data_IF_143407715448
#
_entry.id   IF_143407715448
#
_cell.length_a   1.000
_cell.length_b   1.000
_cell.length_c   1.000
_cell.angle_alpha   90.00
_cell.angle_beta   90.00
_cell.angle_gamma   90.00
#
_symmetry.space_group_name_H-M   'P 1'
#
loop_
_entity.id
_entity.type
_entity.pdbx_description
1 polymer ?
#
# COMPACT_ATOMS: atom_id res chain seq x y z
N UNK A 1 19.42 1.50 -27.05
CA UNK A 1 18.66 2.13 -25.76
C UNK A 1 17.43 1.90 -25.61
N UNK A 2 16.80 1.93 -24.21
CA UNK A 2 15.12 1.72 -23.85
C UNK A 2 14.80 3.20 -23.29
N UNK A 3 13.62 3.72 -23.66
CA UNK A 3 13.12 4.99 -23.31
C UNK A 3 11.90 5.18 -22.57
N UNK A 4 11.42 5.82 -21.20
CA UNK A 4 10.81 6.45 -20.67
C UNK A 4 9.47 7.78 -21.27
N UNK A 5 8.60 7.32 -21.48
CA UNK A 5 8.09 8.67 -21.89
C UNK A 5 7.06 9.18 -21.16
N UNK A 6 6.89 10.46 -20.51
CA UNK A 6 5.63 11.14 -19.73
C UNK A 6 5.17 12.33 -20.08
N UNK A 7 4.05 12.61 -19.92
CA UNK A 7 3.37 14.09 -20.24
C UNK A 7 4.03 14.77 -19.40
N UNK A 8 4.08 16.49 -19.72
CA UNK A 8 4.46 17.19 -18.95
C UNK A 8 3.58 17.89 -18.00
N UNK A 9 2.03 17.68 -18.20
CA UNK A 9 0.66 17.64 -17.62
C UNK A 9 1.24 16.40 -16.05
N UNK A 10 1.79 15.50 -16.55
CA UNK A 10 1.56 14.81 -15.84
C UNK A 10 2.61 14.18 -14.64
N UNK A 11 3.64 15.43 -15.29
CA UNK A 11 4.93 15.29 -14.02
C UNK A 11 4.74 15.93 -12.92
N UNK A 12 5.10 15.73 -11.68
CA UNK A 12 4.61 15.82 -10.40
C UNK A 12 5.73 16.36 -9.93
N UNK A 13 5.41 18.02 -10.09
CA UNK A 13 6.81 18.49 -9.10
C UNK A 13 6.94 18.59 -7.32
N UNK A 14 5.82 18.30 -7.07
CA UNK A 14 5.42 17.96 -5.20
C UNK A 14 4.21 17.74 -5.20
N UNK A 15 3.68 16.85 -4.68
CA UNK A 15 2.71 16.49 -4.11
C UNK A 15 1.07 17.49 -3.99
N UNK A 16 1.33 18.39 -3.36
CA UNK A 16 0.34 19.94 -3.47
C UNK A 16 0.58 20.65 -4.35
N UNK A 17 1.38 19.98 -5.27
CA UNK A 17 1.77 21.54 -6.32
C UNK A 17 0.75 21.73 -7.61
N UNK A 18 0.07 22.88 -7.88
CA UNK A 18 -0.15 22.86 -8.58
C UNK A 18 0.15 23.31 -9.91
N UNK A 19 1.28 23.00 -9.90
CA UNK A 19 2.70 23.85 -11.64
C UNK A 19 2.42 22.59 -12.55
N UNK A 20 1.35 23.19 -13.39
CA UNK A 20 1.59 22.73 -14.96
C UNK A 20 2.68 22.93 -15.31
N UNK A 21 3.39 21.82 -15.89
CA UNK A 21 5.01 22.49 -16.55
C UNK A 21 4.23 22.31 -18.34
N UNK A 22 2.97 21.52 -18.57
CA UNK A 22 2.78 22.11 -19.51
C UNK A 22 2.15 23.45 -20.42
N UNK A 23 1.83 24.04 -19.34
CA UNK A 23 1.28 25.58 -19.45
C UNK A 23 2.54 26.70 -19.47
N UNK A 24 3.85 26.60 -19.20
CA UNK A 24 4.99 27.03 -19.06
C UNK A 24 5.75 27.11 -20.60
N UNK A 25 6.83 28.46 -20.43
CA UNK A 25 7.70 28.68 -21.26
C UNK A 25 8.55 27.26 -21.56
N UNK A 26 8.77 27.10 -22.94
CA UNK A 26 9.55 25.36 -22.77
C UNK A 26 11.03 25.91 -22.45
N UNK A 27 11.41 26.94 -22.11
CA UNK A 27 13.24 27.22 -21.39
C UNK A 27 12.71 26.68 -19.88
N UNK A 28 11.61 27.49 -19.09
CA UNK A 28 11.27 26.95 -18.31
C UNK A 28 11.43 25.50 -17.83
N UNK A 29 10.12 24.92 -18.13
CA UNK A 29 9.77 23.77 -18.06
C UNK A 29 10.79 22.96 -18.49
N UNK A 30 11.46 23.11 -19.05
CA UNK A 30 13.36 21.95 -19.53
C UNK A 30 14.11 22.17 -17.75
N UNK A 31 14.39 23.56 -17.67
CA UNK A 31 15.28 23.79 -16.43
C UNK A 31 14.56 23.30 -14.96
N UNK A 32 12.92 23.40 -15.18
CA UNK A 32 11.95 22.31 -13.86
C UNK A 32 12.62 20.98 -14.38
N UNK A 33 12.28 20.57 -15.38
CA UNK A 33 12.63 19.06 -15.64
C UNK A 33 13.84 18.32 -15.54
N UNK A 34 14.93 18.94 -15.60
CA UNK A 34 16.43 18.82 -15.29
C UNK A 34 16.28 18.54 -13.74
N UNK A 35 15.99 18.96 -13.04
CA UNK A 35 15.96 19.32 -11.95
C UNK A 35 14.89 18.10 -10.65
N UNK A 36 14.19 18.13 -11.37
CA UNK A 36 13.25 17.22 -11.00
C UNK A 36 13.62 15.04 -11.49
N UNK A 37 14.36 15.18 -12.39
CA UNK A 37 14.91 13.95 -13.04
C UNK A 37 16.54 14.05 -12.04
N UNK A 38 17.13 14.96 -11.69
CA UNK A 38 18.14 14.82 -11.09
C UNK A 38 18.45 13.35 -9.90
N UNK A 39 17.69 12.71 -9.86
CA UNK A 39 17.47 11.42 -9.16
C UNK A 39 18.02 10.21 -10.32
N UNK A 40 18.45 10.42 -11.58
CA UNK A 40 18.31 9.18 -12.56
C UNK A 40 19.81 9.46 -12.62
N UNK A 41 20.72 8.52 -13.07
CA UNK A 41 21.93 8.12 -13.17
C UNK A 41 22.55 9.19 -14.59
N UNK A 42 23.53 9.89 -14.35
CA UNK A 42 24.30 11.19 -15.22
C UNK A 42 24.33 10.88 -16.46
N UNK A 43 24.19 9.68 -16.98
CA UNK A 43 24.21 8.66 -18.01
C UNK A 43 22.59 8.73 -18.83
N UNK A 44 21.71 8.83 -17.88
CA UNK A 44 20.37 9.13 -18.41
C UNK A 44 19.61 10.43 -19.10
N UNK A 45 19.89 10.67 -20.52
CA UNK A 45 19.30 11.89 -21.42
C UNK A 45 17.77 12.57 -20.94
N UNK A 46 17.51 13.31 -20.25
CA UNK A 46 15.88 13.64 -20.44
C UNK A 46 15.79 14.79 -20.86
N UNK A 47 14.90 14.89 -21.90
CA UNK A 47 14.75 15.83 -23.08
C UNK A 47 13.75 15.92 -23.00
N UNK A 48 12.80 17.34 -23.47
CA UNK A 48 11.17 17.68 -23.73
C UNK A 48 11.23 17.24 -25.43
N UNK A 49 10.20 16.46 -25.55
CA UNK A 49 9.93 16.73 -27.24
C UNK A 49 8.41 16.70 -26.85
N UNK A 50 8.37 17.78 -27.89
CA UNK A 50 6.78 18.35 -27.75
C UNK A 50 6.16 18.43 -26.47
N UNK A 51 4.86 18.18 -25.94
CA UNK A 51 4.33 18.24 -24.61
C UNK A 51 4.68 17.19 -23.89
N UNK A 52 5.99 16.21 -24.16
CA UNK A 52 5.94 15.19 -23.55
C UNK A 52 7.46 14.86 -23.14
N UNK A 53 8.22 14.56 -21.55
CA UNK A 53 9.30 14.32 -21.12
C UNK A 53 9.92 13.19 -21.33
N UNK A 54 10.63 12.83 -22.57
CA UNK A 54 11.67 11.90 -22.80
C UNK A 54 12.65 11.47 -22.04
N UNK A 55 12.69 10.14 -21.28
CA UNK A 55 13.89 9.39 -20.93
C UNK A 55 14.51 8.39 -21.35
N UNK A 56 15.55 9.25 -21.73
CA UNK A 56 16.76 7.85 -22.01
C UNK A 56 17.49 7.29 -21.73
N UNK A 57 17.13 6.27 -21.42
CA UNK A 57 18.56 5.42 -20.47
C UNK A 57 19.36 4.53 -21.18
N UNK A 58 20.56 5.04 -20.77
CA UNK A 58 21.90 4.22 -21.38
C UNK A 58 21.54 2.35 -21.85
N UNK A 59 22.27 1.69 -22.18
CA UNK A 59 22.04 0.42 -22.70
C UNK A 59 22.68 -0.45 -21.22
N UNK A 60 22.32 -0.96 -20.71
CA UNK A 60 22.36 -1.68 -19.41
C UNK A 60 24.03 -2.96 -19.73
N UNK A 61 24.62 -2.55 -18.58
CA UNK A 61 25.62 -3.53 -18.80
C UNK A 61 25.55 -4.72 -18.68
N UNK A 62 25.84 -5.97 -19.05
CA UNK A 62 26.24 -7.11 -19.10
C UNK A 62 26.40 -7.69 -17.72
N UNK A 63 24.84 -8.46 -17.30
CA UNK A 63 24.59 -8.85 -15.71
C UNK A 63 23.86 -8.14 -15.17
N UNK A 64 23.72 -6.40 -15.27
CA UNK A 64 22.99 -5.85 -14.60
C UNK A 64 21.60 -5.80 -14.26
N UNK A 65 20.77 -6.19 -15.47
CA UNK A 65 19.36 -7.01 -14.95
C UNK A 65 19.14 -7.64 -14.11
N UNK A 66 20.65 -8.94 -13.85
CA UNK A 66 20.02 -9.88 -13.27
C UNK A 66 21.02 -9.42 -12.01
N UNK A 67 21.57 -8.35 -11.81
CA UNK A 67 21.92 -8.01 -10.35
C UNK A 67 20.87 -7.24 -9.68
N UNK A 68 20.64 -6.86 -10.34
CA UNK A 68 19.34 -5.60 -10.59
C UNK A 68 18.13 -6.20 -9.62
N UNK A 69 17.64 -7.03 -10.51
CA UNK A 69 16.49 -7.83 -10.12
C UNK A 69 16.76 -9.05 -8.91
N UNK A 70 17.91 -9.17 -8.74
CA UNK A 70 18.58 -9.98 -7.68
C UNK A 70 18.42 -9.34 -6.58
N UNK A 71 19.02 -8.29 -6.03
CA UNK A 71 18.80 -7.45 -5.42
C UNK A 71 17.91 -6.97 -4.61
N UNK A 72 16.31 -6.76 -5.90
CA UNK A 72 15.14 -6.46 -5.43
C UNK A 72 14.04 -7.93 -4.89
N UNK A 73 14.36 -8.45 -5.24
CA UNK A 73 13.81 -10.15 -4.61
C UNK A 73 14.47 -10.33 -3.38
N UNK A 74 15.64 -10.05 -3.10
CA UNK A 74 16.67 -10.31 -1.85
C UNK A 74 15.85 -9.21 -0.73
N UNK A 75 15.92 -7.57 -1.31
CA UNK A 75 15.11 -6.72 -0.67
C UNK A 75 13.84 -6.88 -0.17
N UNK A 76 12.31 -7.85 -1.38
CA UNK A 76 11.35 -8.48 -0.76
C UNK A 76 11.71 -9.38 0.54
N UNK A 77 12.28 -10.53 0.36
CA UNK A 77 12.75 -11.33 1.70
C UNK A 77 12.99 -10.60 2.41
N UNK A 78 13.92 -9.65 2.64
CA UNK A 78 14.48 -8.99 3.80
C UNK A 78 12.82 -8.15 4.51
N UNK A 79 12.20 -7.46 3.98
CA UNK A 79 11.20 -6.56 4.16
C UNK A 79 10.24 -7.50 4.84
N UNK A 80 9.87 -8.87 3.70
CA UNK A 80 8.74 -9.54 4.78
C UNK A 80 9.39 -10.41 5.84
N UNK A 81 10.75 -9.94 6.29
CA UNK A 81 11.30 -10.40 7.82
C UNK A 81 11.22 -9.54 8.42
N UNK A 82 10.41 -7.72 8.30
CA UNK A 82 11.03 -6.86 9.26
C UNK A 82 12.41 -6.24 9.27
N UNK A 83 13.43 -6.27 8.39
CA UNK A 83 14.71 -5.97 8.25
C UNK A 83 14.35 -4.83 7.27
N UNK A 84 13.82 -4.28 7.28
CA UNK A 84 13.51 -2.80 6.55
C UNK A 84 15.05 -1.96 6.04
N UNK A 85 16.15 -2.19 7.34
CA UNK A 85 17.37 -1.42 7.04
C UNK A 85 17.73 -2.18 5.99
N UNK A 86 17.97 -3.63 5.82
CA UNK A 86 18.53 -4.22 5.18
C UNK A 86 17.54 -4.20 3.40
N UNK A 87 16.51 -4.12 3.52
CA UNK A 87 15.56 -3.99 2.52
C UNK A 87 15.82 -2.48 1.73
N UNK A 88 15.98 -1.38 2.56
CA UNK A 88 16.55 -0.22 1.47
C UNK A 88 17.80 -0.05 1.03
N UNK A 89 19.36 -1.38 1.69
CA UNK A 89 20.33 -1.31 0.78
C UNK A 89 19.68 -2.28 -0.46
N UNK A 90 19.32 -3.10 -0.62
CA UNK A 90 18.91 -3.97 -1.28
C UNK A 90 18.27 -3.25 -2.22
N UNK A 91 17.32 -2.85 -2.26
CA UNK A 91 16.44 -1.83 -3.33
C UNK A 91 17.37 -0.31 -3.35
N UNK A 92 18.11 -0.08 -2.89
CA UNK A 92 19.15 1.05 -3.93
C UNK A 92 19.69 0.61 -4.42
N UNK A 93 20.47 -0.95 -4.27
CA UNK A 93 21.24 -1.69 -5.01
C UNK A 93 20.54 -2.23 -6.16
N UNK A 94 19.20 -2.56 -6.33
CA UNK A 94 18.51 -2.55 -7.04
C UNK A 94 18.24 -1.63 -8.11
N UNK A 95 18.06 -0.09 -7.77
CA UNK A 95 17.77 0.96 -8.35
C UNK A 95 19.43 1.71 -9.23
N UNK A 96 20.55 1.27 -8.77
CA UNK A 96 21.66 1.81 -9.18
C UNK A 96 22.04 1.10 -10.51
N UNK A 97 21.72 -0.72 -10.57
CA UNK A 97 21.54 -1.21 -11.47
C UNK A 97 20.43 -1.21 -12.68
N UNK A 98 19.60 -0.53 -12.25
CA UNK A 98 17.79 -0.45 -12.57
C UNK A 98 17.44 1.02 -12.62
N UNK A 99 17.80 1.48 -13.07
CA UNK A 99 17.08 3.13 -12.31
C UNK A 99 15.61 3.38 -12.20
N UNK A 100 15.02 3.08 -13.59
CA UNK A 100 13.40 2.95 -13.97
C UNK A 100 12.73 1.79 -13.16
N UNK A 101 13.20 0.74 -12.06
CA UNK A 101 12.74 -0.29 -11.81
C UNK A 101 11.50 0.52 -10.55
N UNK A 102 10.33 0.53 -11.32
CA UNK A 102 8.93 1.34 -10.77
C UNK A 102 8.83 1.06 -9.28
N UNK A 103 8.63 -0.89 -9.36
CA UNK A 103 8.58 -1.80 -8.39
C UNK A 103 9.77 -1.74 -6.98
N UNK A 104 10.87 -1.31 -7.27
CA UNK A 104 11.79 -0.86 -6.27
C UNK A 104 11.93 0.36 -5.46
N UNK A 105 11.27 0.95 -6.30
CA UNK A 105 11.43 2.65 -6.24
C UNK A 105 10.19 2.54 -5.31
N UNK A 106 9.04 1.67 -5.31
CA UNK A 106 8.25 2.13 -4.36
C UNK A 106 8.49 1.29 -3.37
N UNK A 107 8.51 0.08 -3.36
CA UNK A 107 9.26 -0.75 -2.10
C UNK A 107 10.02 -0.19 -1.30
N UNK A 108 11.45 0.56 -1.98
CA UNK A 108 12.14 1.70 -1.42
C UNK A 108 11.37 2.35 -0.70
N UNK A 109 10.52 3.37 -1.10
CA UNK A 109 9.56 3.76 -0.37
C UNK A 109 8.89 3.16 0.84
N UNK A 110 8.10 2.25 0.88
CA UNK A 110 7.47 1.46 1.84
C UNK A 110 8.38 1.07 3.05
N UNK A 111 9.66 0.41 2.38
CA UNK A 111 10.66 0.20 3.77
C UNK A 111 11.16 1.09 4.44
N UNK A 112 11.05 2.51 3.72
CA UNK A 112 11.30 3.76 4.43
C UNK A 112 10.29 4.05 5.52
N UNK A 113 9.37 3.95 4.99
CA UNK A 113 7.73 4.70 5.99
C UNK A 113 7.95 3.39 7.21
N UNK A 114 7.79 2.41 7.18
CA UNK A 114 8.17 0.96 7.96
C UNK A 114 9.30 1.35 8.83
N UNK A 115 10.52 1.67 8.28
CA UNK A 115 11.36 2.27 9.16
C UNK A 115 11.61 3.28 9.85
N UNK A 116 10.30 3.82 9.88
CA UNK A 116 9.97 5.15 10.25
C UNK A 116 10.59 6.75 9.98
N UNK A 117 11.13 6.33 8.77
CA UNK A 117 12.20 8.08 7.58
C UNK A 117 11.20 8.39 6.84
N UNK A 118 9.91 8.80 7.19
CA UNK A 118 8.97 9.56 6.45
C UNK A 118 9.64 10.73 4.93
N UNK A 119 10.50 11.37 5.62
CA UNK A 119 11.16 12.21 4.51
C UNK A 119 11.59 11.48 3.41
N UNK A 120 12.76 10.50 3.45
CA UNK A 120 13.18 9.89 2.59
C UNK A 120 11.92 8.78 1.55
N UNK A 121 10.80 8.50 2.33
CA UNK A 121 9.96 7.82 1.40
C UNK A 121 8.62 8.99 0.67
N UNK A 122 8.73 10.10 1.17
CA UNK A 122 8.39 11.15 0.07
C UNK A 122 8.96 11.21 -0.91
N UNK A 123 10.03 11.57 -0.38
CA UNK A 123 11.37 11.93 -1.88
C UNK A 123 11.02 10.54 -3.34
N UNK A 124 11.57 9.86 -2.36
CA UNK A 124 10.88 8.07 -3.41
C UNK A 124 10.01 8.37 -4.06
N UNK A 125 8.67 8.85 -3.06
CA UNK A 125 7.39 8.65 -3.94
C UNK A 125 7.15 9.38 -5.46
N UNK A 126 8.11 10.95 -4.77
CA UNK A 126 7.58 12.34 -5.94
C UNK A 126 9.18 11.33 -7.20
N UNK A 127 9.49 10.86 -6.45
CA UNK A 127 10.86 9.78 -7.76
C UNK A 127 9.73 8.92 -8.69
N UNK A 128 9.10 8.16 -8.04
CA UNK A 128 8.14 7.24 -8.65
C UNK A 128 7.09 7.60 -9.52
N UNK A 129 6.33 8.95 -9.04
CA UNK A 129 5.18 10.03 -9.52
C UNK A 129 6.10 10.63 -11.01
N UNK A 130 7.11 10.89 -10.94
CA UNK A 130 7.74 11.28 -11.75
C UNK A 130 8.39 10.26 -12.79
N UNK A 131 8.53 8.74 -12.98
CA UNK A 131 8.48 7.89 -14.02
C UNK A 131 7.00 7.15 -14.47
N UNK A 132 6.12 7.27 -13.54
CA UNK A 132 4.52 6.77 -13.84
C UNK A 132 3.29 7.25 -12.74
N UNK A 133 2.48 8.39 -13.03
CA UNK A 133 1.63 9.11 -12.07
C UNK A 133 1.05 8.07 -11.50
N UNK A 134 0.20 6.96 -12.44
CA UNK A 134 -0.52 6.15 -12.18
C UNK A 134 -0.18 4.57 -11.61
N UNK A 135 0.79 4.49 -10.70
CA UNK A 135 1.02 3.35 -9.88
C UNK A 135 0.25 2.87 -8.91
N UNK A 136 -0.99 2.61 -9.31
CA UNK A 136 -1.88 1.93 -8.08
C UNK A 136 -1.74 2.20 -6.69
N UNK A 137 -0.36 1.29 -6.24
CA UNK A 137 0.32 1.04 -5.13
C UNK A 137 0.93 1.63 -4.86
N UNK A 138 2.05 3.02 -5.34
CA UNK A 138 2.02 4.03 -5.63
C UNK A 138 1.34 5.28 -4.69
N UNK A 139 0.06 5.40 -5.32
CA UNK A 139 -0.74 6.09 -5.06
C UNK A 139 -1.58 5.12 -3.46
N UNK A 140 -1.73 4.35 -3.35
CA UNK A 140 -2.11 3.96 -1.92
C UNK A 140 -1.06 4.53 -0.95
N UNK A 141 -0.03 3.99 -1.03
CA UNK A 141 1.33 4.22 -0.01
C UNK A 141 1.54 5.57 0.13
N UNK A 142 1.32 6.66 -1.07
CA UNK A 142 1.34 8.40 -0.72
C UNK A 142 0.08 8.69 0.53
N UNK A 143 -1.43 8.03 -0.21
CA UNK A 143 -2.31 7.99 0.79
C UNK A 143 -1.99 7.79 2.29
N UNK A 144 -1.81 6.69 2.30
CA UNK A 144 -0.97 6.23 3.69
C UNK A 144 0.00 6.76 4.81
N UNK A 145 0.83 7.40 3.73
CA UNK A 145 1.60 8.04 4.36
C UNK A 145 0.94 9.45 4.52
N UNK A 146 0.23 10.37 3.92
CA UNK A 146 0.09 11.66 4.35
C UNK A 146 -1.47 11.57 5.40
N UNK A 147 -2.02 10.34 5.57
CA UNK A 147 -3.25 10.20 6.79
C UNK A 147 -2.31 9.68 8.22
N UNK A 148 -1.69 9.00 8.07
CA UNK A 148 -0.91 8.59 9.12
C UNK A 148 0.20 8.98 9.70
N UNK A 149 1.05 9.90 8.92
CA UNK A 149 2.21 10.49 9.06
C UNK A 149 2.41 11.89 9.14
N UNK A 150 1.48 12.09 8.50
CA UNK A 150 1.31 13.80 8.34
C UNK A 150 -0.01 14.17 8.56
N UNK A 151 -0.72 13.68 8.96
CA UNK A 151 -2.83 13.82 9.35
C UNK A 151 -2.83 14.73 8.69
N UNK A 152 -2.95 15.26 7.37
CA UNK A 152 -2.89 15.48 5.93
C UNK A 152 -4.30 15.06 5.46
N UNK A 153 -5.27 15.06 5.95
CA UNK A 153 -6.58 14.29 5.69
C UNK A 153 -7.18 14.47 4.23
N UNK A 154 -7.09 15.61 3.83
CA UNK A 154 -7.52 16.29 2.69
C UNK A 154 -6.57 16.03 1.19
N UNK A 155 -5.33 15.61 1.78
CA UNK A 155 -4.36 14.90 0.91
C UNK A 155 -4.65 13.66 0.26
N UNK A 156 -4.62 13.11 2.07
CA UNK A 156 -4.67 11.72 2.02
C UNK A 156 -5.77 11.25 0.85
N UNK A 157 -7.22 12.05 0.91
CA UNK A 157 -8.53 11.59 0.07
C UNK A 157 -8.58 11.98 -0.90
N UNK A 158 -7.44 13.02 -1.67
CA UNK A 158 -6.71 13.22 -3.13
C UNK A 158 -6.42 12.21 -3.41
N UNK A 159 -5.15 11.50 -3.08
CA UNK A 159 -4.42 10.08 -3.75
C UNK A 159 -5.23 9.13 -3.25
N UNK A 160 -5.84 8.83 -1.98
CA UNK A 160 -7.12 7.73 -2.23
C UNK A 160 -7.87 7.25 -3.66
N UNK A 161 -8.61 8.87 -3.80
CA UNK A 161 -9.67 9.26 -4.73
C UNK A 161 -8.86 8.42 -6.12
N UNK A 162 -7.38 8.86 -6.23
CA UNK A 162 -6.55 9.05 -7.67
C UNK A 162 -6.10 7.16 -7.62
N UNK A 163 -6.49 6.39 -6.59
CA UNK A 163 -5.93 4.93 -6.35
C UNK A 163 -7.41 4.46 -7.02
N UNK A 164 -8.22 4.50 -6.31
CA UNK A 164 -9.67 4.21 -6.56
C UNK A 164 -10.09 4.30 -7.93
N UNK A 165 -9.73 5.09 -8.52
CA UNK A 165 -9.74 5.96 -10.05
C UNK A 165 -9.37 5.08 -11.13
N UNK A 166 -8.15 4.21 -10.64
CA UNK A 166 -7.53 3.21 -11.45
C UNK A 166 -8.22 1.74 -11.19
N UNK A 167 -8.67 1.35 -9.97
CA UNK A 167 -9.32 0.35 -9.52
C UNK A 167 -9.93 0.64 -8.81
N UNK A 168 -11.38 0.58 -8.65
CA UNK A 168 -12.71 0.85 -8.03
C UNK A 168 -12.88 -0.46 -7.00
N UNK A 169 -12.18 -1.64 -7.39
CA UNK A 169 -12.80 -2.69 -6.98
C UNK A 169 -11.65 -3.82 -6.06
N UNK A 170 -10.40 -2.43 -5.78
CA UNK A 170 -9.04 -3.27 -5.07
C UNK A 170 -9.86 -2.86 -3.63
N UNK A 171 -9.70 -4.41 -2.54
CA UNK A 171 -10.25 -4.10 -1.36
C UNK A 171 -9.57 -3.82 -0.60
N UNK A 172 -8.02 -3.31 -0.85
CA UNK A 172 -6.85 -2.78 -0.01
C UNK A 172 -7.51 -0.97 -0.08
N UNK A 173 -7.47 -0.50 -1.05
CA UNK A 173 -8.00 0.83 -1.06
C UNK A 173 -9.28 0.69 -1.06
N UNK A 174 -10.45 0.02 -0.94
CA UNK A 174 -11.48 0.33 -0.74
C UNK A 174 -11.63 0.46 1.06
N UNK A 175 -10.82 -0.16 1.77
CA UNK A 175 -10.56 -0.62 3.09
C UNK A 175 -10.08 0.61 3.98
N UNK A 176 -8.77 1.06 2.98
CA UNK A 176 -7.88 2.13 3.78
C UNK A 176 -8.68 3.66 3.00
N UNK A 177 -8.95 3.94 2.46
CA UNK A 177 -10.23 5.11 1.97
C UNK A 177 -11.28 5.20 2.60
N UNK A 178 -11.91 4.06 3.08
CA UNK A 178 -13.11 3.95 3.98
C UNK A 178 -12.48 4.21 5.58
N UNK A 179 -11.90 3.96 5.73
CA UNK A 179 -10.97 3.95 7.38
C UNK A 179 -10.97 5.64 7.58
N UNK A 180 -10.23 6.60 6.20
CA UNK A 180 -10.02 7.88 5.87
C UNK A 180 -11.39 8.71 6.01
N UNK A 181 -12.38 8.03 5.38
CA UNK A 181 -13.97 8.55 5.40
C UNK A 181 -14.34 8.45 6.71
N UNK A 182 -14.22 8.11 7.64
CA UNK A 182 -14.43 7.62 8.97
C UNK A 182 -14.31 7.97 9.87
N UNK A 183 -12.68 8.86 9.49
CA UNK A 183 -11.67 9.65 10.61
C UNK A 183 -12.66 11.12 9.86
N UNK A 184 -12.65 11.46 8.89
CA UNK A 184 -13.36 12.48 8.24
C UNK A 184 -14.57 12.61 8.99
N UNK A 185 -15.62 12.20 9.18
CA UNK A 185 -16.87 11.72 10.08
C UNK A 185 -17.91 11.52 9.03
N UNK A 186 -17.55 10.99 7.56
CA UNK A 186 -17.91 10.98 5.92
C UNK A 186 -18.60 9.27 6.39
N UNK A 187 -18.97 9.11 7.54
CA UNK A 187 -19.48 7.56 8.00
C UNK A 187 -20.44 6.91 6.79
N UNK A 188 -21.03 7.74 6.41
CA UNK A 188 -21.89 6.80 5.53
C UNK A 188 -21.45 5.97 4.43
N UNK A 189 -20.44 7.26 4.10
CA UNK A 189 -19.91 6.38 2.18
C UNK A 189 -18.45 5.41 2.68
N UNK A 190 -17.79 5.58 4.22
CA UNK A 190 -17.34 4.66 4.68
C UNK A 190 -18.05 3.03 4.68
N UNK A 191 -19.33 3.12 5.07
CA UNK A 191 -19.78 2.13 5.73
C UNK A 191 -19.98 1.59 4.27
N UNK A 192 -20.46 1.92 3.01
CA UNK A 192 -20.35 1.48 1.97
C UNK A 192 -19.25 0.74 1.10
N UNK A 193 -18.14 1.69 1.37
CA UNK A 193 -16.67 1.26 0.98
C UNK A 193 -16.32 -0.09 1.74
N UNK A 194 -16.19 -0.07 3.20
CA UNK A 194 -16.26 -1.56 3.56
C UNK A 194 -17.20 -2.22 3.49
N UNK A 195 -18.38 -2.44 2.80
CA UNK A 195 -19.28 -3.38 2.60
C UNK A 195 -19.04 -4.00 1.01
N UNK A 196 -18.72 -2.70 -0.16
CA UNK A 196 -17.82 -3.50 -1.23
C UNK A 196 -16.52 -3.95 -0.82
N UNK A 197 -15.61 -3.62 -0.28
CA UNK A 197 -14.56 -4.42 -0.18
C UNK A 197 -14.83 -5.60 0.22
N UNK A 198 -15.44 -6.14 1.45
CA UNK A 198 -16.04 -7.35 1.74
C UNK A 198 -16.57 -8.20 0.64
N UNK A 199 -17.73 -7.79 -0.23
CA UNK A 199 -17.97 -7.98 -1.55
C UNK A 199 -16.69 -8.51 -2.22
N UNK A 200 -15.90 -7.78 -2.76
CA UNK A 200 -14.64 -8.42 -3.51
C UNK A 200 -13.71 -8.80 -2.81
N UNK A 201 -13.37 -9.09 -1.72
CA UNK A 201 -12.99 -9.96 -1.08
C UNK A 201 -12.88 -10.78 0.20
N UNK A 202 -13.96 -11.44 0.19
CA UNK A 202 -14.81 -12.20 1.70
C UNK A 202 -13.81 -12.80 2.45
N UNK A 203 -12.54 -13.21 1.78
CA UNK A 203 -11.31 -13.54 2.40
C UNK A 203 -10.53 -12.33 3.26
N UNK A 204 -10.62 -10.55 3.19
CA UNK A 204 -9.70 -10.18 3.77
C UNK A 204 -10.64 -10.10 5.10
N UNK A 205 -10.03 -9.86 6.26
CA UNK A 205 -10.48 -9.28 7.13
C UNK A 205 -10.61 -8.02 8.07
N UNK A 206 -9.73 -6.90 7.11
CA UNK A 206 -9.45 -5.66 7.15
C UNK A 206 -10.77 -5.14 7.35
N UNK A 207 -11.56 -5.07 6.28
CA UNK A 207 -12.96 -4.45 6.15
C UNK A 207 -13.80 -4.56 6.82
N UNK A 208 -14.14 -6.06 7.47
CA UNK A 208 -14.59 -6.32 8.33
C UNK A 208 -14.56 -5.41 9.85
N UNK A 209 -13.42 -6.10 10.31
CA UNK A 209 -12.81 -5.35 11.28
C UNK A 209 -13.00 -3.33 11.49
N UNK A 210 -12.35 -3.01 10.07
CA UNK A 210 -12.55 -1.38 9.77
C UNK A 210 -14.56 -1.06 10.13
N UNK A 211 -15.34 -1.80 9.65
CA UNK A 211 -16.34 -1.59 9.87
C UNK A 211 -17.06 -2.12 11.52
N UNK A 212 -16.34 -3.23 11.70
CA UNK A 212 -16.81 -3.19 13.56
C UNK A 212 -16.40 -1.70 14.05
N UNK A 213 -15.09 -1.16 13.54
CA UNK A 213 -14.69 0.03 14.78
C UNK A 213 -15.16 0.95 14.00
N UNK A 214 -16.16 1.08 12.88
CA UNK A 214 -17.35 2.74 12.89
C UNK A 214 -18.38 1.96 12.94
N UNK A 215 -19.07 0.70 13.75
CA UNK A 215 -19.84 0.63 14.27
C UNK A 215 -20.02 0.88 15.57
N UNK A 216 -18.55 0.55 16.30
CA UNK A 216 -18.01 1.20 17.48
C UNK A 216 -18.27 2.52 17.73
N UNK A 217 -17.39 3.11 16.82
CA UNK A 217 -17.65 4.89 17.28
C UNK A 217 -19.20 5.10 17.08
N UNK A 218 -19.91 4.76 16.38
CA UNK A 218 -21.35 4.72 16.78
C UNK A 218 -22.15 4.03 17.72
N UNK A 219 -21.92 3.34 18.70
CA UNK A 219 -22.21 2.86 20.20
C UNK A 219 -23.44 1.90 19.19
N UNK A 220 -23.44 1.36 18.01
CA UNK A 220 -23.98 0.39 17.18
C UNK A 220 -23.48 -1.42 17.97
N UNK A 221 -23.36 -1.68 19.21
CA UNK A 221 -23.03 -2.40 19.66
C UNK A 221 -23.24 -3.78 18.98
N UNK A 222 -24.69 -4.04 18.76
CA UNK A 222 -25.33 -5.49 18.19
C UNK A 222 -24.64 -5.61 16.44
N UNK A 223 -24.51 -4.51 15.94
CA UNK A 223 -24.16 -4.45 14.27
C UNK A 223 -22.24 -4.86 14.71
N UNK A 224 -21.50 -4.25 15.82
CA UNK A 224 -20.30 -5.04 16.16
C UNK A 224 -20.22 -5.98 16.11
N UNK A 225 -21.01 -7.00 16.48
CA UNK A 225 -20.88 -8.67 16.94
C UNK A 225 -21.28 -8.78 15.47
N UNK A 226 -22.23 -8.65 15.10
CA UNK A 226 -22.89 -9.37 13.47
C UNK A 226 -21.67 -8.92 12.50
N UNK A 227 -21.24 -8.01 12.63
CA UNK A 227 -19.76 -7.83 11.25
C UNK A 227 -18.56 -8.57 11.38
N UNK A 228 -18.30 -8.97 12.98
CA UNK A 228 -17.00 -9.79 13.58
C UNK A 228 -17.41 -11.12 13.48
N UNK A 229 -18.97 -11.40 14.00
CA UNK A 229 -19.40 -12.84 13.19
C UNK A 229 -19.63 -13.20 11.68
N UNK A 230 -20.08 -11.85 10.75
CA UNK A 230 -19.44 -12.16 9.15
C UNK A 230 -17.83 -12.53 8.70
N UNK A 231 -17.24 -11.86 9.64
CA UNK A 231 -15.83 -12.21 9.50
C UNK A 231 -15.08 -13.40 10.06
N UNK A 232 -15.61 -14.07 10.94
CA UNK A 232 -15.07 -15.53 11.56
C UNK A 232 -16.09 -16.38 10.73
N UNK A 233 -17.29 -16.40 10.32
CA UNK A 233 -17.74 -17.52 9.57
C UNK A 233 -17.45 -16.95 7.89
N UNK A 234 -16.57 -15.92 7.69
CA UNK A 234 -16.07 -15.94 5.94
C UNK A 234 -14.60 -16.76 5.32
N UNK A 235 -14.65 -16.80 4.43
CA UNK A 235 -13.04 -18.06 4.28
C UNK A 235 -11.72 -17.77 4.81
N UNK A 236 -10.96 -18.21 5.71
CA UNK A 236 -9.78 -17.76 6.49
C UNK A 236 -8.61 -17.00 5.15
N UNK A 237 -8.11 -15.87 5.82
CA UNK A 237 -7.20 -15.52 4.86
C UNK A 237 -5.94 -16.58 4.76
N UNK A 238 -5.21 -16.44 4.00
CA UNK A 238 -4.00 -17.64 3.91
C UNK A 238 -2.90 -16.42 4.54
N UNK A 239 -2.95 -15.32 4.34
CA UNK A 239 -1.95 -14.20 4.73
C UNK A 239 -1.72 -13.99 6.09
N UNK A 240 0.03 -14.19 6.36
CA UNK A 240 0.17 -14.36 8.05
C UNK A 240 -0.31 -13.05 8.61
N UNK A 241 0.02 -12.19 7.34
CA UNK A 241 -0.41 -10.63 8.14
C UNK A 241 -1.75 -10.13 8.74
N UNK A 242 -3.03 -11.48 7.95
CA UNK A 242 -4.33 -11.15 8.73
C UNK A 242 -4.30 -11.39 10.50
N UNK A 243 -3.54 -12.38 10.47
CA UNK A 243 -3.42 -13.03 12.01
C UNK A 243 -3.89 -11.54 13.30
N UNK A 244 -2.79 -10.72 12.83
CA UNK A 244 -3.01 -9.98 13.74
C UNK A 244 -4.69 -8.90 14.29
N UNK A 245 -5.07 -8.83 12.52
CA UNK A 245 -6.70 -8.62 12.79
C UNK A 245 -7.77 -9.12 13.45
N UNK A 246 -7.73 -10.73 13.26
CA UNK A 246 -8.44 -11.79 13.61
C UNK A 246 -8.19 -11.58 15.31
N UNK A 247 -6.96 -11.39 15.74
CA UNK A 247 -6.87 -11.20 17.21
C UNK A 247 -7.53 -10.09 17.97
N UNK A 248 -7.32 -9.01 17.41
CA UNK A 248 -8.42 -7.81 17.12
C UNK A 248 -9.52 -7.87 17.31
N UNK A 249 -9.99 -8.62 16.26
CA UNK A 249 -11.47 -8.91 15.98
C UNK A 249 -12.16 -9.98 17.26
N UNK A 250 -11.63 -10.73 17.72
CA UNK A 250 -11.71 -11.83 18.88
C UNK A 250 -11.75 -10.54 20.40
N UNK A 251 -10.45 -9.99 20.48
CA UNK A 251 -10.83 -9.31 21.80
C UNK A 251 -11.97 -8.09 21.71
N UNK A 252 -12.25 -7.57 20.53
CA UNK A 252 -13.36 -6.33 20.77
C UNK A 252 -14.56 -7.43 20.75
N UNK A 253 -14.78 -8.51 19.84
CA UNK A 253 -15.86 -9.03 19.91
C UNK A 253 -16.40 -9.83 21.64
N UNK A 254 -15.46 -10.06 22.11
CA UNK A 254 -15.63 -10.52 23.94
C UNK A 254 -16.16 -9.43 24.69
N UNK A 255 -15.59 -8.02 24.39
CA UNK A 255 -15.29 -6.87 24.97
C UNK A 255 -17.15 -6.56 24.90
N UNK A 256 -17.49 -6.09 24.27
CA UNK A 256 -18.63 -5.62 23.26
C UNK A 256 -19.89 -6.90 23.46
N UNK A 257 -19.52 -8.10 23.36
CA UNK A 257 -20.33 -8.91 23.93
C UNK A 257 -20.98 -9.15 25.50
N UNK A 258 -19.95 -8.95 26.32
CA UNK A 258 -19.84 -8.40 28.02
C UNK A 258 -20.76 -7.02 27.98
N UNK A 259 -20.91 -6.33 27.72
CA UNK A 259 -21.25 -5.07 27.47
C UNK A 259 -23.14 -5.22 27.04
N UNK A 260 -23.47 -6.22 26.06
CA UNK A 260 -24.59 -6.48 25.47
C UNK A 260 -25.49 -7.45 26.27
N UNK A 261 -24.53 -8.88 26.66
CA UNK A 261 -24.94 -9.86 27.33
C UNK A 261 -24.92 -9.68 29.00
N UNK A 262 -24.70 -8.76 29.59
CA UNK A 262 -24.08 -8.54 30.84
C UNK A 262 -23.19 -9.78 31.54
N UNK A 263 -22.85 -10.48 30.95
CA UNK A 263 -21.70 -12.04 31.18
C UNK A 263 -21.30 -11.91 30.07
N UNK A 264 -19.94 -12.84 30.23
CA UNK A 264 -19.08 -13.13 29.16
C UNK A 264 -19.08 -14.41 28.95
N UNK A 265 -18.77 -14.34 27.35
CA UNK A 265 -19.46 -15.76 26.39
C UNK A 265 -18.68 -17.08 27.02
N UNK A 266 -19.66 -18.40 27.09
CA UNK A 266 -18.97 -19.77 27.10
C UNK A 266 -18.06 -20.61 26.32
N UNK A 267 -16.91 -20.00 26.29
CA UNK A 267 -15.87 -20.39 25.30
C UNK A 267 -14.46 -20.07 25.38
N UNK A 268 -13.81 -19.09 26.36
CA UNK A 268 -12.62 -18.68 26.50
C UNK A 268 -11.64 -19.33 27.11
N UNK A 269 -12.29 -20.83 27.26
CA UNK A 269 -11.77 -21.72 27.51
C UNK A 269 -10.68 -22.97 26.75
N UNK A 270 -9.78 -22.21 25.88
CA UNK A 270 -8.89 -23.23 25.66
C UNK A 270 -8.63 -24.09 24.34
N UNK A 271 -7.54 -23.82 23.91
CA UNK A 271 -7.37 -24.93 22.27
C UNK A 271 -7.92 -26.27 22.52
N UNK A 272 -8.52 -26.20 21.12
CA UNK A 272 -9.40 -27.78 21.01
C UNK A 272 -8.11 -28.94 21.55
N UNK A 273 -8.63 -29.92 22.73
CA UNK A 273 -8.35 -31.35 23.03
C UNK A 273 -8.94 -32.22 21.66
N UNK A 274 -7.23 -32.16 21.17
CA UNK A 274 -7.46 -33.92 20.42
C UNK A 274 -7.90 -34.88 21.28
N UNK A 275 -9.10 -35.35 20.74
CA UNK A 275 -9.38 -37.01 20.74
C UNK A 275 -10.22 -37.01 19.40
N UNK A 276 -10.16 -38.34 18.58
CA UNK A 276 -9.48 -39.86 18.41
C UNK A 276 -9.01 -39.88 17.29
N UNK A 277 -8.32 -41.35 17.32
CA UNK A 277 -7.38 -42.00 16.50
C UNK A 277 -7.87 -42.40 15.46
N UNK A 278 -7.04 -42.29 14.46
CA UNK A 278 -6.72 -42.85 12.91
C UNK A 278 -5.69 -42.49 12.10
N UNK A 279 -4.35 -43.35 11.98
CA UNK A 279 -3.50 -43.00 11.35
C UNK A 279 -4.14 -43.96 9.75
N UNK A 280 -3.93 -43.34 8.63
CA UNK A 280 -2.73 -43.74 7.47
C UNK A 280 -1.44 -43.10 7.96
N UNK A 281 -0.14 -43.71 6.95
CA UNK A 281 1.13 -43.68 6.57
C UNK A 281 1.01 -42.65 5.54
N UNK A 282 2.24 -41.12 5.42
CA UNK A 282 2.13 -40.29 4.46
C UNK A 282 2.50 -40.94 3.36
N UNK A 283 2.66 -40.05 2.18
CA UNK A 283 4.24 -39.39 1.81
C UNK A 283 4.11 -38.64 1.08
N UNK A 284 4.73 -37.21 1.53
CA UNK A 284 6.52 -37.10 0.97
C UNK A 284 6.36 -35.31 0.82
N UNK A 285 7.45 -34.73 0.69
CA UNK A 285 7.67 -32.99 0.86
C UNK A 285 9.11 -33.17 -0.52
N UNK A 286 9.59 -32.33 -0.37
CA UNK A 286 9.05 -31.53 -1.45
C UNK A 286 9.42 -31.28 -3.22
N UNK A 287 9.88 -30.73 -3.76
CA UNK A 287 10.36 -29.85 -4.71
C UNK A 287 9.87 -28.26 -5.08
#
# INVERSE_FOLDING_TARGET
MRQLKVPLKDVIVDFDSEVDLSAMPASQAKDHVQGLYSFLPERAEVQIEGDTVVISFPELKPGKQESGTKAYKQGLDAAAQGNYIKAIDLFQRSLRDLPDYIDARRNLAMAYLEAGNVPSAKKHLLELFRLTSRDQWGLLLAANLFAKHENNLPLAAKFYNKAYTIDPTDPYILTSYAALLSEMGDDSESQSMYEEAISASPEYPNPYFGLALLFLKQSKFNDVLNVLDRMFAAPASQDPRSTPVYNQGRQLFSRIYEIVAGTPPPGSAGTPRRAARGRPKAIWAPH
#
